data_IF_879282046382
#
_entry.id   IF_879282046382
#
_cell.length_a   1.000
_cell.length_b   1.000
_cell.length_c   1.000
_cell.angle_alpha   90.00
_cell.angle_beta   90.00
_cell.angle_gamma   90.00
#
_symmetry.space_group_name_H-M   'P 1'
#
loop_
_entity.id
_entity.type
_entity.pdbx_description
1 polymer ?
#
# COMPACT_ATOMS: atom_id res chain seq x y z
N UNK A 1 4.93 -8.78 15.03
CA UNK A 1 4.45 -8.72 14.03
C UNK A 1 3.19 -9.57 13.19
N UNK A 2 2.94 -10.62 13.85
CA UNK A 2 1.94 -11.42 12.90
C UNK A 2 0.44 -10.88 13.09
N UNK A 3 0.57 -9.85 14.45
CA UNK A 3 -1.29 -9.34 14.66
C UNK A 3 -1.43 -8.40 13.58
N UNK A 4 -0.48 -7.67 12.68
CA UNK A 4 -0.32 -6.41 11.44
C UNK A 4 -0.87 -7.38 10.14
N UNK A 5 -0.08 -8.33 9.59
CA UNK A 5 -0.15 -9.02 8.50
C UNK A 5 -1.66 -9.76 8.85
N UNK A 6 -1.81 -10.09 9.71
CA UNK A 6 -3.67 -10.37 9.90
C UNK A 6 -4.48 -10.29 9.79
N UNK A 7 -4.47 -8.02 10.35
CA UNK A 7 -5.25 -7.42 10.14
C UNK A 7 -4.91 -7.04 8.62
N UNK A 8 -3.85 -6.92 7.72
CA UNK A 8 -3.65 -6.38 6.74
C UNK A 8 -4.83 -7.22 6.06
N UNK A 9 -4.66 -8.85 5.99
CA UNK A 9 -5.79 -9.66 5.42
C UNK A 9 -6.86 -9.07 5.21
N UNK A 10 -7.55 -9.13 6.84
CA UNK A 10 -9.33 -8.80 7.65
C UNK A 10 -9.49 -7.13 6.49
N UNK A 11 -8.29 -6.51 6.84
CA UNK A 11 -8.80 -4.72 6.06
C UNK A 11 -8.67 -4.85 4.47
N UNK A 12 -8.01 -5.75 4.11
CA UNK A 12 -8.22 -6.07 2.44
C UNK A 12 -9.43 -6.86 2.12
N UNK A 13 -10.03 -7.69 2.92
CA UNK A 13 -10.98 -8.64 3.03
C UNK A 13 -12.41 -7.54 3.23
N UNK A 14 -12.50 -6.82 4.25
CA UNK A 14 -13.57 -5.47 4.24
C UNK A 14 -13.15 -4.47 2.85
N UNK A 15 -11.95 -3.80 2.81
CA UNK A 15 -12.14 -3.39 1.47
C UNK A 15 -12.55 -3.46 0.38
N UNK A 16 -12.48 -5.09 -0.24
CA UNK A 16 -12.95 -5.94 -0.80
C UNK A 16 -14.44 -5.92 -1.12
N UNK A 17 -15.76 -6.44 0.13
CA UNK A 17 -16.63 -5.54 0.49
C UNK A 17 -17.17 -4.38 0.00
N UNK A 18 -16.25 -3.51 0.64
CA UNK A 18 -16.68 -1.84 0.52
C UNK A 18 -16.28 -1.51 -1.07
N UNK A 19 -15.42 -1.84 -2.67
CA UNK A 19 -15.15 -2.02 -3.24
C UNK A 19 -16.51 -2.30 -4.36
N UNK A 20 -17.07 -3.36 -3.28
CA UNK A 20 -18.18 -4.23 -4.54
C UNK A 20 -19.43 -3.19 -4.15
N UNK A 21 -19.36 -2.29 -3.43
CA UNK A 21 -20.35 -1.56 -3.18
C UNK A 21 -20.07 0.22 -4.09
N UNK A 22 -18.96 0.42 -3.78
CA UNK A 22 -18.83 1.67 -4.13
C UNK A 22 -17.80 2.09 -5.63
N UNK A 23 -17.25 0.22 -6.00
CA UNK A 23 -16.55 0.71 -7.20
C UNK A 23 -15.18 1.27 -7.15
N UNK A 24 -13.79 0.18 -7.30
CA UNK A 24 -12.42 0.56 -7.13
C UNK A 24 -12.28 1.89 -7.01
N UNK A 25 -12.54 2.42 -8.33
CA UNK A 25 -12.05 4.48 -8.85
C UNK A 25 -12.56 5.00 -7.63
N UNK A 26 -13.24 4.75 -6.58
CA UNK A 26 -13.58 5.54 -5.30
C UNK A 26 -13.24 5.71 -4.10
N UNK A 27 -12.24 4.44 -3.90
CA UNK A 27 -11.67 4.12 -2.96
C UNK A 27 -10.38 4.78 -3.28
N UNK A 28 -9.96 4.84 -1.84
CA UNK A 28 -8.11 6.25 -1.94
C UNK A 28 -7.26 5.27 -0.58
N UNK A 29 -6.17 5.55 -0.60
CA UNK A 29 -5.25 5.21 0.54
C UNK A 29 -5.43 5.26 1.78
N UNK A 30 -6.28 6.49 2.41
CA UNK A 30 -7.01 6.79 3.45
C UNK A 30 -8.29 5.94 3.99
N UNK A 31 -8.89 5.50 3.02
CA UNK A 31 -10.02 4.03 3.17
C UNK A 31 -9.32 3.37 2.84
N UNK A 32 -7.96 2.83 2.29
CA UNK A 32 -7.32 1.20 2.96
C UNK A 32 -6.82 1.20 3.97
N UNK A 33 -5.94 2.66 4.39
CA UNK A 33 -5.49 2.56 5.84
C UNK A 33 -6.51 2.05 6.95
N UNK A 34 -7.64 3.25 6.72
CA UNK A 34 -8.62 2.69 7.66
C UNK A 34 -9.15 1.32 7.81
N UNK A 35 -9.26 0.31 7.36
CA UNK A 35 -9.82 -0.82 7.19
C UNK A 35 -8.78 -1.20 7.80
N UNK A 36 -6.98 -1.54 7.70
CA UNK A 36 -6.30 -2.03 8.44
C UNK A 36 -6.35 -1.53 9.46
N UNK A 37 -6.22 -0.57 9.77
CA UNK A 37 -6.68 0.11 10.87
C UNK A 37 -7.81 -0.50 12.51
N UNK A 38 -8.56 -0.50 11.86
CA UNK A 38 -9.68 -1.19 12.41
C UNK A 38 -9.59 -2.50 12.53
N UNK A 39 -9.34 -3.18 11.63
CA UNK A 39 -8.93 -4.60 11.89
C UNK A 39 -7.99 -5.21 12.72
N UNK A 40 -7.06 -4.43 12.71
CA UNK A 40 -5.65 -4.42 13.67
C UNK A 40 -6.46 -4.39 15.13
N UNK A 41 -7.02 -2.91 15.71
CA UNK A 41 -7.57 -2.89 17.08
C UNK A 41 -8.97 -3.77 17.66
N UNK A 42 -9.19 -4.47 16.37
CA UNK A 42 -9.76 -5.73 16.67
C UNK A 42 -9.45 -6.88 17.29
N UNK A 43 -8.48 -6.98 16.36
CA UNK A 43 -7.86 -8.25 16.72
C UNK A 43 -6.82 -8.11 17.91
N UNK A 44 -6.58 -6.93 17.90
CA UNK A 44 -5.34 -6.84 18.77
C UNK A 44 -5.77 -5.55 19.77
N UNK A 45 -6.82 -5.86 20.59
CA UNK A 45 -7.13 -4.84 21.60
C UNK A 45 -6.33 -3.84 22.08
N UNK A 46 -5.11 -4.18 22.14
CA UNK A 46 -3.54 -3.68 22.81
C UNK A 46 -2.99 -2.79 22.18
N UNK A 47 -3.04 -3.18 21.23
CA UNK A 47 -2.28 -2.32 20.17
C UNK A 47 -2.31 -0.96 20.19
N UNK A 48 -2.04 0.23 20.17
CA UNK A 48 -1.69 1.63 19.98
C UNK A 48 -0.97 1.44 18.53
N UNK A 49 -1.92 2.44 18.11
CA UNK A 49 -2.16 3.14 16.49
C UNK A 49 -1.98 4.51 17.18
N UNK A 50 -0.69 5.22 16.13
CA UNK A 50 -0.75 6.65 16.09
C UNK A 50 -0.75 7.37 14.15
N UNK A 51 -1.76 7.75 14.13
CA UNK A 51 -1.60 7.88 12.32
C UNK A 51 -0.87 9.09 12.40
N UNK A 52 -0.31 9.34 11.56
CA UNK A 52 0.04 10.60 10.53
C UNK A 52 1.69 11.23 11.63
N UNK A 53 2.27 10.36 12.34
CA UNK A 53 3.49 9.63 13.60
C UNK A 53 4.74 10.35 12.69
N UNK A 54 5.04 11.73 13.34
CA UNK A 54 5.81 12.74 12.32
C UNK A 54 5.66 12.88 10.92
N UNK A 55 6.17 12.11 10.36
CA UNK A 55 6.49 11.70 8.59
C UNK A 55 5.93 10.47 8.36
N UNK A 56 5.46 9.49 9.10
CA UNK A 56 5.19 8.17 8.66
C UNK A 56 3.43 8.24 8.63
N UNK A 57 3.09 7.60 7.80
CA UNK A 57 1.27 7.04 7.88
C UNK A 57 1.16 6.54 9.13
N UNK A 58 1.95 5.64 9.55
CA UNK A 58 1.14 5.29 11.17
C UNK A 58 2.72 4.88 11.65
N UNK A 59 2.61 4.70 12.91
CA UNK A 59 3.59 4.24 14.12
C UNK A 59 2.33 2.89 14.92
N UNK A 60 2.87 1.90 14.91
CA UNK A 60 1.72 0.67 15.69
C UNK A 60 2.87 0.34 16.90
N UNK A 61 2.15 0.15 17.82
CA UNK A 61 3.10 -1.04 18.92
C UNK A 61 2.25 -2.01 19.76
N UNK A 62 2.74 -3.27 19.76
CA UNK A 62 2.01 -4.16 19.37
C UNK A 62 3.34 -5.54 20.32
N UNK A 63 2.68 -5.75 21.67
CA UNK A 63 3.40 -6.71 22.56
C UNK A 63 4.85 -6.10 22.61
N UNK A 64 5.07 -5.16 23.38
CA UNK A 64 6.13 -4.46 23.48
C UNK A 64 7.07 -4.34 21.82
N UNK A 65 6.76 -4.34 20.91
CA UNK A 65 7.33 -4.30 19.59
C UNK A 65 6.86 -2.75 18.49
N UNK A 66 7.58 -1.76 18.45
CA UNK A 66 7.31 -0.69 17.78
C UNK A 66 7.61 -0.85 15.86
N UNK A 67 6.61 -0.75 15.64
CA UNK A 67 6.71 -0.78 13.93
C UNK A 67 6.38 0.40 13.03
N UNK A 68 6.93 1.71 12.01
CA UNK A 68 6.68 2.36 11.28
C UNK A 68 6.25 1.90 10.20
N UNK A 69 5.20 2.51 9.98
CA UNK A 69 4.13 1.85 8.48
C UNK A 69 4.61 2.95 7.74
N UNK A 70 4.34 2.82 5.79
CA UNK A 70 4.00 3.80 5.13
C UNK A 70 3.02 3.28 4.33
N UNK A 71 1.99 3.56 3.94
CA UNK A 71 0.82 3.22 2.65
C UNK A 71 1.16 3.64 1.68
N UNK A 72 1.09 2.77 0.55
CA UNK A 72 1.08 3.17 -1.04
C UNK A 72 -0.13 2.54 -1.22
N UNK A 73 -1.14 3.60 -2.14
CA UNK A 73 -2.11 3.17 -2.87
C UNK A 73 -2.69 3.48 -3.99
N UNK A 74 -2.24 2.38 -5.61
CA UNK A 74 -2.28 2.73 -6.35
C UNK A 74 -3.11 2.33 -7.34
N UNK A 75 -4.18 3.19 -7.51
CA UNK A 75 -5.59 3.10 -8.55
C UNK A 75 -5.32 3.69 -9.23
N UNK A 76 -5.69 3.08 -10.69
CA UNK A 76 -6.05 3.96 -12.13
C UNK A 76 -7.74 4.00 -12.23
N UNK A 77 -7.67 5.55 -12.67
CA UNK A 77 -9.12 6.12 -12.58
C UNK A 77 -8.59 7.19 -13.09
N UNK A 78 -10.22 7.14 -14.00
CA UNK A 78 -10.70 8.32 -14.56
C UNK A 78 -11.39 9.48 -13.58
N UNK A 79 -10.73 10.73 -13.99
CA UNK A 79 -10.98 11.90 -13.05
C UNK A 79 -12.41 12.75 -13.79
N UNK A 80 -13.05 13.03 -13.38
CA UNK A 80 -14.05 13.76 -14.03
C UNK A 80 -14.57 15.32 -13.48
N UNK A 81 -14.65 16.14 -14.34
CA UNK A 81 -14.63 17.88 -14.12
C UNK A 81 -16.54 17.51 -13.73
N UNK A 82 -17.11 19.45 -13.18
CA UNK A 82 -17.83 19.48 -12.18
C UNK A 82 -19.41 19.78 -13.15
N UNK A 83 -18.97 19.74 -14.81
CA UNK A 83 -19.53 19.51 -15.62
C UNK A 83 -19.78 18.65 -16.30
N UNK A 84 -19.19 17.13 -15.86
CA UNK A 84 -19.08 15.59 -15.84
C UNK A 84 -18.66 15.39 -16.88
N UNK A 85 -18.01 15.93 -17.46
CA UNK A 85 -16.87 15.46 -18.72
C UNK A 85 -15.90 15.19 -18.64
N UNK A 86 -14.96 13.98 -18.97
CA UNK A 86 -13.58 13.49 -18.81
C UNK A 86 -12.66 14.10 -18.61
N UNK A 87 -12.45 14.16 -17.33
CA UNK A 87 -10.65 14.48 -16.79
C UNK A 87 -9.87 13.69 -17.23
N UNK A 88 -8.57 14.36 -16.89
CA UNK A 88 -7.28 13.44 -17.14
C UNK A 88 -7.40 12.25 -16.21
N UNK A 89 -6.62 11.01 -16.72
CA UNK A 89 -6.49 9.68 -15.87
C UNK A 89 -5.54 9.81 -14.57
N UNK A 90 -5.61 9.31 -13.52
CA UNK A 90 -5.23 9.20 -12.41
C UNK A 90 -4.69 7.72 -11.67
N UNK A 91 -3.53 8.06 -11.42
CA UNK A 91 -2.66 6.64 -10.45
C UNK A 91 -2.27 5.69 -11.95
N UNK A 92 -1.43 6.05 -12.80
CA UNK A 92 -0.39 5.66 -13.58
C UNK A 92 0.44 4.86 -13.10
N UNK A 93 0.87 3.79 -13.39
CA UNK A 93 2.46 3.10 -13.24
C UNK A 93 3.62 4.18 -13.61
N UNK A 94 3.68 5.36 -13.32
CA UNK A 94 4.13 6.25 -13.84
C UNK A 94 5.43 6.65 -13.17
N UNK A 95 6.42 7.39 -13.68
CA UNK A 95 7.85 7.89 -12.73
C UNK A 95 7.54 8.65 -11.57
N UNK A 96 6.02 9.12 -11.19
CA UNK A 96 5.74 9.54 -10.03
C UNK A 96 5.53 8.60 -8.97
N UNK A 97 4.82 7.86 -9.10
CA UNK A 97 4.73 7.09 -8.59
C UNK A 97 5.55 5.89 -7.71
N UNK A 98 6.25 5.78 -8.72
CA UNK A 98 8.40 5.15 -8.53
C UNK A 98 8.63 6.15 -7.78
N UNK A 99 8.65 7.95 -7.87
CA UNK A 99 9.45 8.38 -7.50
C UNK A 99 8.71 8.15 -5.85
N UNK A 100 7.73 8.57 -5.87
CA UNK A 100 6.92 8.14 -3.99
C UNK A 100 7.30 7.05 -3.62
N UNK A 101 7.32 5.95 -3.99
CA UNK A 101 7.64 4.49 -3.49
C UNK A 101 9.19 4.56 -3.08
N UNK A 102 10.07 5.06 -3.96
CA UNK A 102 11.37 5.23 -3.46
C UNK A 102 11.52 5.93 -2.55
N UNK A 103 10.79 7.00 -2.35
CA UNK A 103 10.97 8.06 -1.29
C UNK A 103 10.66 7.47 -0.10
N UNK A 104 9.22 6.48 -0.32
CA UNK A 104 9.10 6.23 1.24
C UNK A 104 10.11 4.73 1.67
N UNK A 105 10.62 4.07 0.73
CA UNK A 105 11.65 3.03 1.47
C UNK A 105 13.25 3.94 1.58
N UNK A 106 13.76 4.66 0.91
CA UNK A 106 14.65 5.93 1.60
C UNK A 106 14.64 6.28 3.00
N UNK A 107 12.76 6.83 3.12
CA UNK A 107 12.15 7.30 4.48
C UNK A 107 12.63 6.48 5.63
N UNK A 108 12.20 5.27 5.45
CA UNK A 108 12.21 4.12 6.08
C UNK A 108 13.53 3.61 7.02
N UNK A 109 14.40 3.82 5.58
CA UNK A 109 16.01 3.27 5.78
C UNK A 109 16.72 3.71 6.22
N UNK A 110 16.68 4.98 6.22
CA UNK A 110 17.78 6.09 6.89
C UNK A 110 17.40 6.69 8.07
N UNK A 111 16.18 7.20 8.72
CA UNK A 111 15.66 7.04 9.62
C UNK A 111 15.79 6.38 11.06
N UNK A 112 16.34 6.62 12.17
CA UNK A 112 16.40 6.00 12.84
C UNK A 112 15.95 6.61 14.25
N UNK A 113 14.29 6.23 14.76
CA UNK A 113 13.77 6.30 16.18
C UNK A 113 14.04 5.20 16.85
N UNK A 114 14.32 5.23 18.08
CA UNK A 114 14.89 4.38 18.92
C UNK A 114 13.34 4.33 20.14
N UNK A 115 13.08 3.41 20.52
CA UNK A 115 12.94 2.15 19.79
C UNK A 115 11.91 1.61 18.72
N UNK A 116 12.59 1.45 17.44
CA UNK A 116 12.22 0.89 16.09
C UNK A 116 12.40 -0.56 16.27
N UNK A 117 11.23 -1.31 15.90
CA UNK A 117 12.07 -2.57 15.60
C UNK A 117 11.84 -3.04 14.23
N UNK A 118 10.71 -2.48 13.77
CA UNK A 118 10.43 -3.11 12.39
C UNK A 118 9.58 -1.81 11.41
N UNK A 119 9.99 -2.01 10.17
CA UNK A 119 9.74 -0.48 9.15
C UNK A 119 8.81 -1.46 7.94
N UNK A 120 7.97 -0.90 7.70
CA UNK A 120 7.01 -1.83 6.92
C UNK A 120 6.46 -0.60 5.63
N UNK A 121 6.54 -1.40 4.43
CA UNK A 121 5.85 -0.52 3.21
C UNK A 121 4.63 -1.23 3.04
N UNK A 122 3.72 -1.14 3.02
CA UNK A 122 2.36 -1.92 2.45
C UNK A 122 1.74 -1.09 1.17
N UNK A 123 1.82 -2.29 0.27
CA UNK A 123 1.76 -1.29 -1.09
C UNK A 123 0.84 -2.41 -1.93
N UNK A 124 -0.28 -1.68 -2.19
CA UNK A 124 -1.68 -2.03 -2.51
C UNK A 124 -1.81 -1.60 -4.01
N UNK A 125 -1.81 -2.25 -5.03
CA UNK A 125 -1.46 -1.50 -6.16
C UNK A 125 -2.57 -2.21 -7.70
N UNK A 126 -3.10 -1.89 -8.37
CA UNK A 126 -4.00 -2.42 -9.37
C UNK A 126 -3.60 -3.29 -10.54
N UNK A 127 -3.53 -4.59 -10.53
CA UNK A 127 -2.72 -5.54 -11.44
C UNK A 127 -2.84 -5.87 -13.06
N UNK A 128 -4.52 -5.07 -13.02
CA UNK A 128 -4.92 -5.18 -14.51
C UNK A 128 -5.45 -3.33 -15.48
N UNK A 129 -4.38 -2.95 -15.64
CA UNK A 129 -4.89 -1.81 -16.38
C UNK A 129 -6.38 -1.84 -17.40
N UNK A 130 -7.40 -0.56 -17.65
CA UNK A 130 -8.34 -0.94 -18.29
C UNK A 130 -8.12 -1.25 -20.00
N UNK A 131 -8.36 -1.99 -20.68
CA UNK A 131 -8.23 -2.60 -22.48
C UNK A 131 -8.06 -1.60 -23.70
N UNK A 132 -8.29 0.05 -22.88
CA UNK A 132 -8.17 1.19 -23.58
C UNK A 132 -6.96 1.77 -22.88
N UNK A 133 -6.46 1.74 -22.25
CA UNK A 133 -5.45 2.17 -21.50
C UNK A 133 -3.85 1.81 -22.97
N UNK A 134 -3.17 3.29 -23.36
CA UNK A 134 -2.01 3.34 -23.77
C UNK A 134 -0.55 3.49 -23.48
N UNK A 135 -0.45 2.59 -21.93
CA UNK A 135 0.02 2.85 -21.02
C UNK A 135 1.25 1.50 -21.37
N UNK A 136 2.15 1.72 -21.72
CA UNK A 136 3.67 0.93 -22.03
C UNK A 136 3.93 -0.15 -21.07
N UNK A 137 3.65 0.18 -19.88
CA UNK A 137 4.08 -1.08 -18.91
C UNK A 137 2.60 -1.33 -17.94
N UNK A 138 2.33 -2.77 -17.75
CA UNK A 138 1.26 -2.93 -16.56
C UNK A 138 2.37 -2.54 -15.08
N UNK A 139 0.50 -2.79 -13.98
CA UNK A 139 1.38 -2.56 -12.56
C UNK A 139 2.26 -3.56 -12.49
N UNK A 140 1.75 -4.48 -12.22
CA UNK A 140 2.68 -5.95 -12.43
C UNK A 140 4.45 -6.30 -12.72
N UNK A 141 4.33 -5.25 -14.07
CA UNK A 141 5.87 -4.76 -14.29
C UNK A 141 6.41 -3.94 -13.82
N UNK A 142 5.96 -3.02 -13.42
CA UNK A 142 6.54 -1.83 -12.60
C UNK A 142 6.73 -2.19 -11.31
N UNK A 143 5.65 -2.79 -10.65
CA UNK A 143 5.82 -2.88 -9.10
C UNK A 143 5.54 -4.42 -8.43
N UNK A 144 5.44 -5.59 -9.17
CA UNK A 144 5.74 -7.08 -9.09
C UNK A 144 6.86 -6.95 -8.09
N UNK A 145 7.36 -8.01 -7.72
CA UNK A 145 8.53 -8.35 -6.65
C UNK A 145 10.03 -8.33 -8.06
N UNK A 146 9.14 -8.77 -8.71
CA UNK A 146 10.36 -8.48 -9.86
C UNK A 146 10.20 -7.18 -10.46
N UNK A 147 9.61 -6.01 -10.53
CA UNK A 147 9.32 -4.89 -11.28
C UNK A 147 10.07 -4.26 -11.30
N UNK A 148 10.40 -3.67 -12.24
CA UNK A 148 11.54 -2.59 -12.67
C UNK A 148 11.88 -1.60 -11.70
N UNK A 149 10.62 -1.30 -11.02
CA UNK A 149 10.91 -0.03 -9.80
C UNK A 149 11.77 -0.71 -8.41
N UNK A 150 12.17 -1.93 -8.14
CA UNK A 150 12.61 -2.49 -6.94
C UNK A 150 13.75 -3.07 -7.87
N UNK A 151 14.39 -3.41 -8.97
CA UNK A 151 15.35 -3.66 -9.42
C UNK A 151 16.79 -2.73 -9.94
N UNK A 152 16.39 -1.36 -9.30
CA UNK A 152 18.06 -0.39 -8.63
C UNK A 152 18.44 -0.90 -8.02
N UNK A 153 19.48 -0.88 -7.95
CA UNK A 153 20.46 -1.41 -6.91
C UNK A 153 20.92 -0.89 -5.15
N UNK A 154 20.44 0.34 -5.68
CA UNK A 154 20.45 1.14 -4.50
C UNK A 154 19.04 0.99 -3.73
N UNK A 155 18.01 0.55 -4.30
CA UNK A 155 16.46 0.22 -3.18
C UNK A 155 16.21 -1.32 -3.68
N UNK A 156 16.83 -2.08 -3.81
CA UNK A 156 17.19 -3.48 -4.00
C UNK A 156 17.66 -3.96 -2.42
N UNK A 157 18.52 -3.58 -2.11
CA UNK A 157 19.54 -3.87 -1.26
C UNK A 157 18.56 -2.87 0.51
N UNK A 158 17.68 -2.02 0.17
CA UNK A 158 16.99 -1.72 1.43
C UNK A 158 15.66 -2.59 1.50
N UNK A 159 15.53 -3.08 0.61
CA UNK A 159 13.97 -4.18 0.66
C UNK A 159 14.60 -5.16 1.46
N UNK A 160 14.03 -5.75 2.49
CA UNK A 160 14.06 -7.25 2.95
C UNK A 160 13.09 -7.82 2.50
N UNK A 161 12.25 -9.39 3.42
CA UNK A 161 11.20 -10.13 3.27
C UNK A 161 9.95 -9.15 2.18
N UNK A 162 9.33 -9.51 1.41
CA UNK A 162 8.29 -9.64 0.31
C UNK A 162 7.14 -10.19 0.48
N UNK A 163 6.31 -10.01 0.95
CA UNK A 163 4.37 -11.00 1.31
C UNK A 163 4.07 -10.55 0.87
N UNK A 164 3.47 -11.06 -0.51
CA UNK A 164 2.18 -10.53 -1.31
C UNK A 164 1.22 -11.62 -1.09
N UNK A 165 0.10 -10.70 -0.24
CA UNK A 165 -0.84 -11.09 0.19
C UNK A 165 -2.04 -10.88 -0.95
N UNK A 166 -2.52 -12.09 -1.46
CA UNK A 166 -3.58 -12.36 -2.21
C UNK A 166 -5.05 -12.09 -1.75
N UNK A 167 -5.89 -11.35 -2.79
CA UNK A 167 -6.63 -10.58 -2.11
C UNK A 167 -7.71 -11.55 -2.37
N UNK A 168 -8.64 -12.05 -1.55
CA UNK A 168 -9.79 -12.96 -1.76
C UNK A 168 -11.58 -12.25 -1.68
N UNK A 169 -12.06 -12.01 -2.63
CA UNK A 169 -13.22 -10.92 -2.54
C UNK A 169 -13.68 -10.83 -3.92
N UNK A 170 -14.56 -10.47 -4.69
CA UNK A 170 -15.58 -9.62 -5.55
C UNK A 170 -14.83 -8.13 -5.30
N UNK A 171 -14.54 -7.74 -6.89
CA UNK A 171 -13.49 -6.85 -6.85
C UNK A 171 -11.71 -6.22 -6.16
N UNK A 172 -11.68 -7.62 -5.81
CA UNK A 172 -9.89 -7.68 -5.46
C UNK A 172 -9.48 -8.20 -6.35
N UNK A 173 -9.92 -8.68 -7.39
CA UNK A 173 -9.59 -9.68 -8.43
C UNK A 173 -7.82 -8.83 -9.64
N UNK A 174 -8.55 -7.52 -9.13
CA UNK A 174 -7.41 -6.79 -9.62
C UNK A 174 -6.75 -5.92 -9.11
N UNK A 175 -6.60 -6.21 -7.37
CA UNK A 175 -5.77 -5.56 -6.58
C UNK A 175 -4.72 -6.52 -6.03
N UNK A 176 -3.65 -6.58 -6.13
CA UNK A 176 -2.29 -6.94 -6.06
C UNK A 176 -1.69 -5.99 -4.29
N UNK A 177 -1.67 -6.67 -3.08
CA UNK A 177 -1.23 -5.85 -2.14
C UNK A 177 0.68 -6.28 -1.61
N UNK A 178 1.39 -6.10 -1.19
CA UNK A 178 2.74 -6.17 -0.81
C UNK A 178 3.24 -5.96 0.16
N UNK A 179 3.28 -6.85 1.46
CA UNK A 179 3.56 -6.17 2.39
C UNK A 179 5.15 -6.41 2.61
N UNK A 180 6.04 -5.45 2.73
CA UNK A 180 7.54 -5.21 2.14
C UNK A 180 8.08 -4.92 3.66
N UNK A 181 8.74 -5.93 4.10
CA UNK A 181 9.62 -5.37 5.52
C UNK A 181 11.12 -4.53 4.57
N UNK A 182 11.44 -3.64 5.56
CA UNK A 182 12.80 -2.60 5.15
C UNK A 182 13.33 -2.67 5.86
N UNK A 183 14.56 -2.78 5.49
CA UNK A 183 16.49 -3.41 6.25
C UNK A 183 16.45 -2.42 7.17
N UNK A 184 17.29 -2.12 8.24
CA UNK A 184 17.48 -0.80 9.12
C UNK A 184 18.84 -0.62 9.04
#
# INVERSE_FOLDING_TARGET
MEPLRKALREGLRRLGKHIACVGLPNVDESTFRSFVLAALIEQCPTAKCQLEWHTYDMLTQIGGENALIEFKFYVFRRTRHLDESDGPWKGNAGVQNQRETRACIKKLSVRQYRPIHHKYLILAYENKLPAHSKLKNSFDEAYGVDGFFFKEEDVHRLIGPVESIQCEGKGLDRLTCEFIRIHQ
#
